data_IF_742828744036
#
_entry.id   IF_742828744036
#
_cell.length_a   1.000
_cell.length_b   1.000
_cell.length_c   1.000
_cell.angle_alpha   90.00
_cell.angle_beta   90.00
_cell.angle_gamma   90.00
#
_symmetry.space_group_name_H-M   'P 1'
#
loop_
_entity.id
_entity.type
_entity.pdbx_description
1 polymer ?
#
# COMPACT_ATOMS: atom_id res chain seq x y z
N UNK A 1 3.35 6.97 18.97
CA UNK A 1 4.00 6.59 17.61
C UNK A 1 4.20 7.75 16.59
N UNK A 2 2.88 7.69 16.43
CA UNK A 2 2.40 8.44 15.38
C UNK A 2 2.54 9.92 15.69
N UNK A 3 1.83 10.29 17.35
CA UNK A 3 2.35 11.13 17.80
C UNK A 3 3.70 11.72 17.43
N UNK A 4 4.95 10.89 17.73
CA UNK A 4 6.01 11.75 17.65
C UNK A 4 6.51 12.13 16.37
N UNK A 5 5.74 11.22 15.44
CA UNK A 5 5.51 11.65 13.97
C UNK A 5 4.97 13.03 13.80
N UNK A 6 4.32 13.12 14.54
CA UNK A 6 3.22 14.43 14.60
C UNK A 6 3.80 15.69 15.00
N UNK A 7 4.83 15.27 16.43
CA UNK A 7 5.42 16.31 16.98
C UNK A 7 6.63 16.72 16.48
N UNK A 8 7.53 15.77 16.09
CA UNK A 8 8.73 16.05 15.05
C UNK A 8 8.96 16.70 13.81
N UNK A 9 7.57 16.46 13.35
CA UNK A 9 6.94 17.35 11.96
C UNK A 9 6.91 18.97 12.17
N UNK A 10 6.01 18.86 13.05
CA UNK A 10 5.27 20.31 13.57
C UNK A 10 7.16 21.34 14.39
N UNK A 11 7.88 20.37 14.91
CA UNK A 11 8.78 20.98 15.53
C UNK A 11 10.19 21.45 14.49
N UNK A 12 9.92 20.80 13.12
CA UNK A 12 11.27 21.02 12.43
C UNK A 12 11.31 22.42 12.37
N UNK A 13 13.06 21.97 12.25
CA UNK A 13 13.30 24.26 11.80
C UNK A 13 13.06 24.50 10.60
N UNK A 14 12.77 25.78 9.92
CA UNK A 14 13.13 26.39 8.86
C UNK A 14 14.93 25.60 8.66
N UNK A 15 14.29 25.38 7.16
CA UNK A 15 15.89 25.46 6.28
C UNK A 15 16.24 26.36 5.93
N UNK A 16 17.26 27.26 6.70
CA UNK A 16 18.20 28.60 6.24
C UNK A 16 18.23 28.19 4.65
N UNK A 17 18.49 27.43 3.93
CA UNK A 17 18.87 27.66 2.40
C UNK A 17 17.47 27.73 1.62
N UNK A 18 16.49 27.83 2.18
CA UNK A 18 14.82 27.49 1.50
C UNK A 18 14.18 28.34 2.54
N UNK A 19 14.77 29.12 3.29
CA UNK A 19 13.50 29.99 4.44
C UNK A 19 12.04 29.46 4.54
N UNK A 20 12.28 27.87 4.71
CA UNK A 20 11.09 26.95 5.33
C UNK A 20 11.18 25.61 5.54
N UNK A 21 10.33 25.29 6.17
CA UNK A 21 10.88 23.75 6.66
C UNK A 21 10.15 22.68 5.22
N UNK A 22 11.08 22.01 5.61
CA UNK A 22 11.58 20.85 4.69
C UNK A 22 10.11 19.72 4.38
N UNK A 23 9.82 19.37 3.41
CA UNK A 23 8.67 17.96 3.23
C UNK A 23 9.24 17.26 4.18
N UNK A 24 7.77 16.56 4.74
CA UNK A 24 7.76 15.54 5.42
C UNK A 24 7.38 14.15 4.64
N UNK A 25 7.93 13.34 4.33
CA UNK A 25 7.01 12.27 3.78
C UNK A 25 7.53 10.79 4.73
N UNK A 26 6.74 10.06 5.17
CA UNK A 26 6.68 8.94 5.68
C UNK A 26 6.41 7.74 5.14
N UNK A 27 7.62 6.34 5.03
CA UNK A 27 7.51 5.60 4.57
C UNK A 27 6.82 3.98 5.59
N UNK A 28 5.78 4.05 5.77
CA UNK A 28 4.40 3.23 6.75
C UNK A 28 4.95 1.56 5.63
N UNK A 29 6.53 0.71 5.99
CA UNK A 29 6.48 -0.45 5.43
C UNK A 29 6.29 -1.81 6.72
N UNK A 30 4.61 -1.24 7.15
CA UNK A 30 4.14 -1.79 8.69
C UNK A 30 2.69 -1.72 8.63
N UNK A 31 2.20 -2.57 8.66
CA UNK A 31 0.59 -2.75 9.21
C UNK A 31 -0.06 -3.56 10.36
N UNK A 32 -1.01 -3.19 10.31
CA UNK A 32 -1.31 -4.31 11.89
C UNK A 32 -2.49 -5.10 10.83
N UNK A 33 -2.26 -6.82 11.23
CA UNK A 33 -3.66 -7.52 10.81
C UNK A 33 -4.02 -8.54 12.02
N UNK A 34 -4.99 -9.24 11.62
CA UNK A 34 -6.06 -9.72 12.54
C UNK A 34 -5.99 -11.59 12.01
N UNK A 35 -5.77 -12.35 13.14
CA UNK A 35 -5.59 -14.08 12.38
C UNK A 35 -6.94 -14.54 13.40
N UNK A 36 -7.56 -15.07 12.57
CA UNK A 36 -8.65 -16.50 13.42
C UNK A 36 -8.11 -17.48 13.11
N UNK A 37 -8.58 -18.41 14.17
CA UNK A 37 -8.36 -20.03 13.87
C UNK A 37 -9.29 -20.49 12.78
N UNK A 38 -8.69 -20.86 11.96
CA UNK A 38 -9.41 -21.68 10.87
C UNK A 38 -9.62 -23.29 11.19
N UNK A 39 -8.91 -23.93 11.94
CA UNK A 39 -9.33 -25.31 12.97
C UNK A 39 -10.19 -25.19 14.03
N UNK A 40 -11.00 -23.96 14.09
CA UNK A 40 -12.16 -23.92 14.79
C UNK A 40 -12.96 -23.59 14.24
N UNK A 41 -14.21 -23.65 14.76
CA UNK A 41 -15.65 -22.98 14.29
C UNK A 41 -15.76 -21.73 14.52
N UNK A 42 -15.58 -21.45 13.28
CA UNK A 42 -16.29 -19.43 13.21
C UNK A 42 -18.01 -19.12 12.21
N UNK A 43 -18.18 -18.34 12.12
CA UNK A 43 -18.87 -17.50 11.37
C UNK A 43 -18.43 -16.17 11.12
N UNK A 44 -18.74 -15.86 9.62
CA UNK A 44 -18.43 -14.67 9.00
C UNK A 44 -19.74 -13.47 8.12
N UNK A 45 -19.66 -12.56 7.90
CA UNK A 45 -20.71 -11.89 7.15
C UNK A 45 -19.93 -11.80 5.46
N UNK A 46 -20.58 -12.37 4.45
CA UNK A 46 -20.22 -11.97 3.03
C UNK A 46 -21.80 -11.42 2.54
N UNK A 47 -21.07 -9.90 2.24
CA UNK A 47 -22.00 -8.92 1.62
C UNK A 47 -23.45 -9.25 2.27
N UNK A 48 -23.76 -9.27 3.86
CA UNK A 48 -24.70 -9.00 4.57
C UNK A 48 -25.26 -10.52 4.82
N UNK A 49 -24.75 -12.08 3.96
CA UNK A 49 -25.16 -13.44 4.46
C UNK A 49 -24.03 -13.67 5.51
N UNK A 50 -24.53 -14.30 6.49
CA UNK A 50 -24.09 -14.89 7.33
C UNK A 50 -23.47 -16.50 7.19
N UNK A 51 -22.91 -16.90 7.30
CA UNK A 51 -22.04 -18.26 6.73
C UNK A 51 -21.32 -18.68 7.73
N UNK A 52 -21.15 -20.14 7.88
CA UNK A 52 -20.57 -21.04 9.06
C UNK A 52 -19.31 -21.40 8.70
N UNK A 53 -18.38 -21.67 9.09
CA UNK A 53 -16.66 -22.25 8.96
C UNK A 53 -16.89 -23.53 8.01
N UNK A 54 -18.14 -24.23 8.42
CA UNK A 54 -18.39 -25.69 7.39
C UNK A 54 -19.20 -25.25 6.08
N UNK A 55 -18.64 -24.14 5.25
CA UNK A 55 -19.67 -23.22 4.20
C UNK A 55 -18.67 -22.77 3.74
N UNK A 56 -17.90 -22.41 4.24
CA UNK A 56 -16.43 -21.31 3.32
C UNK A 56 -15.99 -21.89 2.05
N UNK A 57 -15.71 -23.18 2.25
CA UNK A 57 -15.60 -24.01 1.23
C UNK A 57 -16.15 -25.14 0.66
N UNK A 58 -17.74 -25.41 0.75
CA UNK A 58 -18.98 -26.42 0.81
C UNK A 58 -19.89 -25.99 -0.70
N UNK A 59 -19.66 -24.98 -1.28
CA UNK A 59 -20.12 -24.55 -2.43
C UNK A 59 -19.24 -24.65 -3.30
N UNK A 60 -20.27 -25.19 -4.33
CA UNK A 60 -19.07 -25.72 -5.89
C UNK A 60 -18.05 -24.11 -6.03
N UNK A 61 -18.67 -22.93 -5.75
CA UNK A 61 -18.35 -21.86 -5.82
C UNK A 61 -17.29 -21.02 -5.38
N UNK A 62 -17.24 -21.40 -3.86
CA UNK A 62 -16.76 -20.90 -2.48
C UNK A 62 -16.81 -19.35 -2.07
N UNK A 63 -17.35 -19.37 -0.81
CA UNK A 63 -17.08 -17.84 -0.23
C UNK A 63 -16.15 -17.14 0.29
N UNK A 64 -16.36 -15.77 0.10
CA UNK A 64 -15.00 -15.02 -0.09
C UNK A 64 -14.46 -15.50 1.39
N UNK A 65 -14.80 -15.46 2.53
CA UNK A 65 -14.53 -15.66 4.20
C UNK A 65 -13.64 -16.98 3.72
N UNK A 66 -13.72 -18.33 3.23
CA UNK A 66 -12.92 -19.36 2.99
C UNK A 66 -11.84 -19.11 2.21
N UNK A 67 -12.14 -17.82 1.39
CA UNK A 67 -10.21 -17.21 0.68
C UNK A 67 -10.38 -16.38 1.25
N UNK A 68 -10.05 -15.76 2.44
CA UNK A 68 -9.61 -14.90 3.19
C UNK A 68 -7.96 -15.87 3.50
N UNK A 69 -7.09 -15.20 3.09
CA UNK A 69 -5.81 -15.53 3.17
C UNK A 69 -5.27 -16.08 4.36
N UNK A 70 -4.31 -17.57 3.80
CA UNK A 70 -4.13 -18.41 4.84
C UNK A 70 -2.89 -18.35 4.99
N UNK A 71 -2.39 -18.66 6.90
CA UNK A 71 -0.92 -19.20 7.31
C UNK A 71 -0.61 -19.38 8.14
N UNK A 72 -0.05 -20.66 8.13
CA UNK A 72 -0.12 -21.52 9.31
C UNK A 72 1.42 -21.08 9.74
N UNK A 73 1.36 -21.71 11.20
CA UNK A 73 2.58 -21.19 12.21
C UNK A 73 2.13 -22.36 13.07
N UNK A 74 3.29 -23.30 13.45
CA UNK A 74 3.02 -24.47 15.00
C UNK A 74 2.06 -25.38 13.71
N UNK A 75 2.23 -25.63 12.84
CA UNK A 75 1.08 -26.64 12.26
C UNK A 75 -0.67 -26.05 12.89
N UNK A 76 -0.34 -24.93 13.38
CA UNK A 76 -1.75 -24.27 13.55
C UNK A 76 -2.33 -23.14 12.31
N UNK A 77 -3.23 -23.64 11.35
CA UNK A 77 -3.63 -22.70 10.48
C UNK A 77 -4.52 -20.79 10.83
N UNK A 78 -4.52 -20.26 10.26
CA UNK A 78 -4.99 -19.01 10.57
C UNK A 78 -5.86 -18.59 9.22
N UNK A 79 -6.70 -17.91 9.19
CA UNK A 79 -7.71 -17.02 8.36
C UNK A 79 -6.33 -15.56 8.91
N UNK A 80 -5.87 -14.83 8.13
CA UNK A 80 -5.16 -13.57 7.64
C UNK A 80 -5.82 -12.41 7.45
N UNK A 81 -5.76 -10.86 7.64
CA UNK A 81 -6.21 -10.12 6.78
C UNK A 81 -5.52 -8.87 7.47
N UNK A 82 -5.95 -7.54 7.05
CA UNK A 82 -5.18 -6.36 7.40
C UNK A 82 -6.58 -6.11 8.22
N UNK A 83 -6.12 -5.03 9.32
CA UNK A 83 -6.99 -4.93 10.60
C UNK A 83 -6.46 -3.47 11.10
N UNK A 84 -7.57 -3.14 11.38
CA UNK A 84 -7.71 -1.76 11.93
C UNK A 84 -7.44 -1.90 13.48
N UNK A 85 -6.21 -1.64 13.78
CA UNK A 85 -5.96 -1.12 15.75
C UNK A 85 -6.55 0.25 16.39
N UNK A 86 -7.55 0.00 17.07
CA UNK A 86 -8.18 1.37 17.48
C UNK A 86 -7.35 2.42 18.03
N UNK A 87 -6.33 1.57 19.07
CA UNK A 87 -5.30 2.91 19.39
C UNK A 87 -4.11 3.50 18.69
N UNK A 88 -3.67 2.76 17.36
CA UNK A 88 -2.99 3.07 16.58
C UNK A 88 -3.81 4.25 15.48
N UNK A 89 -5.03 3.65 15.51
CA UNK A 89 -5.57 4.01 14.49
C UNK A 89 -6.10 5.57 14.69
N UNK A 90 -6.60 5.65 15.68
CA UNK A 90 -6.95 6.78 16.70
C UNK A 90 -5.93 8.21 16.57
N UNK A 91 -4.64 7.60 16.82
CA UNK A 91 -3.61 8.81 16.83
C UNK A 91 -2.74 8.95 15.49
N UNK A 92 -3.34 8.09 14.56
CA UNK A 92 -3.32 8.30 13.24
C UNK A 92 -3.73 9.66 12.51
N UNK A 93 -5.54 8.98 12.20
CA UNK A 93 -6.32 10.33 12.35
C UNK A 93 -6.47 11.83 12.85
N UNK A 94 -5.53 11.53 13.89
CA UNK A 94 -5.42 12.98 14.71
C UNK A 94 -4.52 13.54 13.79
N UNK A 95 -3.82 12.80 12.88
CA UNK A 95 -2.59 13.91 12.21
C UNK A 95 -3.31 13.99 10.48
N UNK A 96 -3.93 13.21 10.38
CA UNK A 96 -5.13 13.83 9.16
C UNK A 96 -5.91 14.78 9.50
N UNK A 97 -6.46 14.49 10.35
CA UNK A 97 -7.10 16.08 11.17
C UNK A 97 -6.91 17.40 11.21
N UNK A 98 -5.55 17.27 10.99
CA UNK A 98 -4.61 18.43 12.15
C UNK A 98 -4.33 19.46 10.72
N UNK A 99 -4.35 20.63 10.68
CA UNK A 99 -4.44 21.40 9.61
C UNK A 99 -2.78 21.70 9.47
N UNK A 100 -2.30 21.70 10.24
CA UNK A 100 -0.85 21.86 10.66
C UNK A 100 -0.19 20.32 10.43
N UNK A 101 -0.75 19.70 9.73
CA UNK A 101 0.36 18.50 9.02
C UNK A 101 -0.68 17.94 7.82
N UNK A 102 -1.20 19.16 7.02
CA UNK A 102 -1.45 18.80 5.66
C UNK A 102 -0.35 19.02 5.00
N UNK A 103 1.06 18.71 5.22
CA UNK A 103 2.50 18.82 4.36
C UNK A 103 3.01 17.41 4.74
N UNK A 104 2.13 17.29 5.98
CA UNK A 104 2.75 15.52 6.12
C UNK A 104 2.00 14.56 5.29
N UNK A 105 3.29 13.43 4.30
CA UNK A 105 2.68 12.84 4.13
C UNK A 105 2.98 11.37 4.35
N UNK A 106 1.82 10.50 4.04
CA UNK A 106 2.05 9.22 4.29
C UNK A 106 1.87 8.08 2.97
N UNK A 107 3.09 7.07 2.71
CA UNK A 107 2.75 5.87 1.96
C UNK A 107 3.03 4.90 2.64
N UNK A 108 2.18 4.00 2.10
CA UNK A 108 1.61 2.82 3.19
C UNK A 108 1.52 1.70 2.23
N UNK A 109 2.12 0.87 2.60
CA UNK A 109 2.29 -1.06 1.81
C UNK A 109 0.65 -1.58 2.07
N UNK A 110 0.53 -1.79 1.18
CA UNK A 110 -0.55 -2.26 1.33
C UNK A 110 -0.80 -4.09 2.13
N UNK A 111 0.24 -4.42 2.37
CA UNK A 111 0.78 -5.60 3.17
C UNK A 111 0.31 -7.08 2.65
N UNK A 112 0.89 -7.97 3.21
CA UNK A 112 1.05 -9.07 2.29
C UNK A 112 0.37 -10.46 3.07
N UNK A 113 -0.65 -10.58 2.84
CA UNK A 113 -1.75 -11.67 3.44
C UNK A 113 -1.16 -12.88 2.79
N UNK A 114 -0.87 -13.93 3.38
CA UNK A 114 -0.72 -15.45 2.93
C UNK A 114 -0.08 -15.25 1.63
N UNK A 115 -0.56 -15.87 0.19
CA UNK A 115 -0.21 -16.69 -0.80
C UNK A 115 -0.88 -15.51 -2.18
N UNK A 116 -2.26 -15.28 -1.66
CA UNK A 116 -2.88 -14.76 -2.65
C UNK A 116 -3.01 -13.40 -2.10
N UNK A 117 -2.24 -13.21 -1.35
CA UNK A 117 -2.89 -11.56 -0.71
C UNK A 117 -4.36 -11.34 -0.51
N UNK A 118 -4.41 -9.84 0.11
CA UNK A 118 -5.90 -9.92 1.10
C UNK A 118 -6.46 -8.83 -0.20
N UNK A 119 -7.93 -8.87 -0.13
CA UNK A 119 -8.90 -7.37 -0.67
C UNK A 119 -8.71 -6.86 -0.01
N UNK A 120 -8.86 -5.29 -0.12
CA UNK A 120 -8.84 -4.06 0.13
C UNK A 120 -9.72 -3.77 -0.41
N UNK A 121 -11.34 -3.35 0.26
CA UNK A 121 -12.02 -2.34 -0.47
C UNK A 121 -12.13 -0.82 -0.04
N UNK A 122 -12.75 -0.25 -0.79
CA UNK A 122 -12.98 1.27 -0.22
C UNK A 122 -14.32 1.19 0.25
N UNK A 123 -14.83 2.54 1.29
CA UNK A 123 -15.97 2.10 1.55
C UNK A 123 -16.96 2.73 1.16
N UNK A 124 -18.12 2.07 1.10
CA UNK A 124 -18.89 1.54 0.30
C UNK A 124 -19.00 0.80 -0.65
N UNK A 125 -18.44 0.10 -1.32
CA UNK A 125 -18.26 -0.97 -1.88
C UNK A 125 -18.62 -2.27 -1.51
N UNK A 126 -19.08 -3.28 -1.84
CA UNK A 126 -19.74 -4.55 -1.92
C UNK A 126 -19.38 -5.27 -0.70
N UNK A 127 -18.01 -5.62 -0.74
CA UNK A 127 -17.14 -6.04 0.34
C UNK A 127 -16.51 -5.44 1.45
N UNK A 128 -16.92 -3.98 1.86
CA UNK A 128 -16.45 -3.64 2.74
C UNK A 128 -16.58 -3.42 4.04
N UNK A 129 -17.94 -4.68 4.26
CA UNK A 129 -18.44 -4.68 5.33
C UNK A 129 -18.16 -5.66 6.01
N UNK A 130 -17.72 -6.73 5.06
CA UNK A 130 -17.11 -8.26 5.87
C UNK A 130 -16.60 -8.34 6.62
N UNK A 131 -17.41 -9.43 7.61
CA UNK A 131 -16.09 -9.40 8.85
C UNK A 131 -16.84 -10.85 9.42
N UNK A 132 -15.56 -10.96 10.35
CA UNK A 132 -15.54 -12.20 11.27
C UNK A 132 -16.12 -11.83 12.45
N UNK A 133 -18.06 -12.69 12.64
CA UNK A 133 -19.09 -12.36 13.57
C UNK A 133 -18.44 -13.43 14.74
N UNK A 134 -17.75 -14.78 14.44
CA UNK A 134 -17.67 -15.11 15.92
C UNK A 134 -16.64 -16.20 15.29
N UNK A 135 -15.79 -16.36 16.30
CA UNK A 135 -14.61 -17.24 15.90
C UNK A 135 -13.07 -17.02 17.10
N UNK A 136 -12.12 -17.84 17.46
CA UNK A 136 -10.86 -17.71 17.57
C UNK A 136 -10.06 -16.61 17.42
N UNK A 137 -10.01 -14.98 18.02
CA UNK A 137 -9.12 -14.78 17.24
C UNK A 137 -8.26 -14.01 18.27
N UNK A 138 -6.77 -13.95 17.57
CA UNK A 138 -5.14 -13.67 18.29
C UNK A 138 -5.28 -12.74 18.60
N UNK A 139 -6.36 -11.54 18.31
CA UNK A 139 -5.94 -10.13 18.82
C UNK A 139 -7.44 -9.55 18.61
N UNK A 140 -7.96 -9.43 20.02
CA UNK A 140 -9.24 -9.83 19.99
C UNK A 140 -9.68 -8.26 19.87
N UNK A 141 -8.71 -7.21 20.41
CA UNK A 141 -8.73 -5.71 20.41
C UNK A 141 -8.89 -5.02 18.84
N UNK A 142 -8.33 -5.99 17.69
CA UNK A 142 -8.51 -5.54 16.33
C UNK A 142 -9.73 -5.72 15.75
N UNK A 143 -9.79 -4.84 14.41
CA UNK A 143 -11.31 -5.08 13.62
C UNK A 143 -11.29 -6.14 13.10
N UNK A 144 -12.93 -7.22 13.14
CA UNK A 144 -12.77 -8.27 12.59
C UNK A 144 -13.41 -8.28 10.86
N UNK A 145 -13.15 -6.97 10.72
CA UNK A 145 -13.61 -6.69 9.50
C UNK A 145 -12.30 -7.23 8.50
N UNK A 146 -13.03 -8.22 7.57
CA UNK A 146 -11.93 -8.54 6.42
C UNK A 146 -12.23 -7.60 5.09
N UNK A 147 -11.50 -7.52 4.02
CA UNK A 147 -11.82 -6.87 2.77
C UNK A 147 -10.87 -5.40 3.33
N UNK A 148 -10.59 -4.86 4.18
CA UNK A 148 -10.56 -3.46 4.60
C UNK A 148 -8.55 -3.55 4.96
N UNK A 149 -8.32 -2.30 4.43
CA UNK A 149 -6.94 -1.54 5.08
C UNK A 149 -6.75 -2.24 6.10
N UNK A 150 -5.26 -1.93 6.79
CA UNK A 150 -5.50 -1.69 8.20
C UNK A 150 -4.22 -0.93 8.30
N UNK A 151 -4.31 -0.69 9.92
CA UNK A 151 -3.50 0.51 10.43
C UNK A 151 -2.00 0.61 10.36
N UNK A 152 -1.33 1.61 9.91
CA UNK A 152 -2.06 3.45 9.30
C UNK A 152 -3.29 2.93 8.18
N UNK A 153 -3.91 3.83 8.13
CA UNK A 153 -5.56 3.89 7.27
C UNK A 153 -5.72 4.90 7.31
N UNK A 154 -6.64 5.49 6.45
CA UNK A 154 -7.41 6.94 6.83
C UNK A 154 -7.90 7.64 5.72
N UNK A 155 -9.33 8.02 5.47
CA UNK A 155 -9.91 8.94 4.01
C UNK A 155 -9.49 8.10 3.43
N UNK A 156 -9.92 7.00 2.94
CA UNK A 156 -9.47 5.75 1.72
C UNK A 156 -10.69 6.58 0.74
N UNK A 157 -10.51 6.47 -0.37
CA UNK A 157 -11.26 6.91 -1.62
C UNK A 157 -11.08 8.48 -1.54
N UNK A 158 -10.53 9.04 -0.43
CA UNK A 158 -10.34 10.87 -0.40
C UNK A 158 -8.84 11.41 -1.12
N UNK A 159 -9.21 12.37 -1.57
CA UNK A 159 -7.89 13.19 -2.24
C UNK A 159 -6.93 12.91 -0.97
N UNK A 160 -7.32 13.41 0.13
CA UNK A 160 -5.94 13.40 1.37
C UNK A 160 -5.44 11.98 2.22
N UNK A 161 -5.86 10.79 1.63
CA UNK A 161 -5.85 9.42 1.95
C UNK A 161 -4.59 9.01 1.76
N UNK A 162 -3.77 8.39 2.66
CA UNK A 162 -2.31 7.77 2.76
C UNK A 162 -2.39 7.30 0.97
N UNK A 163 -1.37 7.22 0.50
CA UNK A 163 -0.93 6.50 -0.50
C UNK A 163 -0.61 5.04 -0.72
N UNK A 164 -1.68 4.21 -0.86
CA UNK A 164 -1.81 2.34 -0.37
C UNK A 164 -0.90 2.13 -1.86
N UNK A 165 -0.23 1.65 -1.51
CA UNK A 165 1.34 0.85 -2.62
C UNK A 165 0.93 -0.73 -2.47
N UNK A 166 0.44 -1.34 -3.72
CA UNK A 166 0.36 -3.00 -4.22
C UNK A 166 1.92 -3.04 -4.40
N UNK A 167 2.54 -4.46 -4.59
CA UNK A 167 3.61 -4.97 -5.19
C UNK A 167 3.68 -5.68 -6.38
N UNK A 168 4.36 -4.99 -7.63
CA UNK A 168 4.63 -5.63 -8.66
C UNK A 168 5.86 -6.79 -8.40
N UNK A 169 5.47 -8.26 -9.00
CA UNK A 169 6.19 -9.37 -9.51
C UNK A 169 6.86 -8.84 -10.03
N UNK A 170 8.16 -9.63 -10.41
CA UNK A 170 9.88 -9.75 -10.46
C UNK A 170 9.19 -10.39 -12.54
N UNK A 171 8.21 -11.25 -12.83
CA UNK A 171 8.29 -12.03 -13.70
C UNK A 171 6.62 -11.87 -14.23
N UNK A 172 6.12 -12.03 -15.38
CA UNK A 172 5.06 -11.44 -16.12
C UNK A 172 3.80 -12.68 -16.35
N UNK A 173 2.63 -12.45 -16.25
CA UNK A 173 1.90 -13.49 -16.22
C UNK A 173 2.28 -13.96 -17.98
N UNK A 174 2.05 -15.92 -17.37
CA UNK A 174 2.44 -16.57 -19.01
C UNK A 174 1.08 -17.45 -19.32
N UNK A 175 0.19 -17.66 -18.57
CA UNK A 175 -0.89 -18.57 -19.03
C UNK A 175 -2.05 -18.09 -20.19
N UNK A 176 -2.45 -18.76 -21.11
CA UNK A 176 -3.43 -18.36 -22.30
C UNK A 176 -2.42 -18.04 -23.26
N UNK A 177 -0.92 -17.65 -23.08
CA UNK A 177 0.07 -16.83 -24.12
C UNK A 177 -0.16 -15.50 -23.72
N UNK A 178 -0.42 -14.37 -22.90
CA UNK A 178 -0.44 -13.49 -22.21
C UNK A 178 1.19 -13.09 -21.81
N UNK A 179 1.50 -11.79 -21.89
CA UNK A 179 2.92 -11.48 -21.43
C UNK A 179 2.47 -10.45 -20.48
N UNK A 180 1.64 -10.07 -19.69
CA UNK A 180 0.74 -9.07 -18.82
C UNK A 180 1.92 -9.41 -18.15
N UNK A 181 2.18 -7.96 -17.11
CA UNK A 181 2.31 -7.68 -16.42
C UNK A 181 1.56 -8.22 -14.83
N UNK A 182 2.30 -8.76 -13.36
CA UNK A 182 1.49 -8.93 -12.54
C UNK A 182 1.91 -8.09 -11.50
N UNK A 183 0.57 -8.63 -10.25
CA UNK A 183 0.99 -8.35 -9.15
C UNK A 183 1.78 -9.45 -8.16
N UNK A 184 2.43 -9.09 -7.28
CA UNK A 184 3.42 -9.98 -6.58
C UNK A 184 2.33 -10.97 -6.10
N UNK A 185 2.09 -12.54 -6.27
CA UNK A 185 1.25 -13.37 -5.23
C UNK A 185 1.24 -12.66 -4.04
N UNK A 186 2.02 -12.04 -3.17
CA UNK A 186 1.70 -12.02 -1.61
C UNK A 186 0.97 -10.52 -1.43
N UNK A 187 1.24 -9.57 -2.86
CA UNK A 187 0.65 -8.07 -2.33
C UNK A 187 -0.84 -7.98 -2.23
N UNK A 188 -1.45 -7.55 -1.45
CA UNK A 188 -2.56 -7.46 -1.17
C UNK A 188 -3.24 -6.03 -2.07
N UNK A 189 -4.04 -6.93 -2.94
CA UNK A 189 -5.16 -5.98 -3.80
C UNK A 189 -6.36 -5.11 -3.65
N UNK A 190 -6.76 -4.72 -4.21
CA UNK A 190 -8.35 -4.25 -4.78
C UNK A 190 -8.21 -2.85 -4.58
N UNK A 191 -9.68 -2.28 -5.01
CA UNK A 191 -10.18 -1.04 -5.02
C UNK A 191 -9.34 0.10 -3.68
N UNK A 192 -9.15 -0.53 -2.93
CA UNK A 192 -8.22 0.65 -1.77
C UNK A 192 -6.40 0.74 -2.35
N UNK A 193 -6.07 -0.05 -3.32
CA UNK A 193 -4.51 0.26 -3.94
C UNK A 193 -4.83 1.55 -4.63
N UNK A 194 -3.56 2.22 -4.34
CA UNK A 194 -3.70 3.53 -5.41
C UNK A 194 -2.64 3.51 -6.25
N UNK A 195 -1.39 3.16 -6.05
CA UNK A 195 -0.24 2.41 -6.70
C UNK A 195 0.45 1.39 -6.52
N UNK A 196 0.67 0.60 -7.46
CA UNK A 196 1.97 -0.32 -8.28
C UNK A 196 3.00 -0.33 -8.26
N UNK A 197 3.89 -0.77 -7.71
CA UNK A 197 5.53 -0.71 -7.71
C UNK A 197 5.92 -1.32 -7.15
N UNK A 198 7.01 -1.94 -8.26
CA UNK A 198 8.27 -2.92 -7.93
C UNK A 198 8.43 -3.11 -6.43
N UNK A 199 8.13 -4.52 -6.18
CA UNK A 199 7.95 -4.83 -4.70
C UNK A 199 8.58 -6.43 -4.52
N UNK A 200 8.89 -7.32 -6.04
CA UNK A 200 9.66 -8.59 -5.70
C UNK A 200 11.15 -8.19 -6.12
N UNK A 201 11.77 -9.09 -5.77
CA UNK A 201 13.45 -9.34 -6.04
C UNK A 201 14.14 -8.05 -6.20
N UNK A 202 13.96 -7.11 -5.24
CA UNK A 202 14.70 -5.64 -5.10
C UNK A 202 15.52 -5.68 -4.21
N UNK A 203 17.02 -5.53 -5.20
CA UNK A 203 17.89 -5.58 -4.64
C UNK A 203 18.13 -4.41 -3.37
N UNK A 204 18.42 -4.33 -2.83
CA UNK A 204 18.46 -3.46 -1.60
C UNK A 204 19.91 -4.19 -0.74
N UNK A 205 20.51 -2.61 0.20
CA UNK A 205 21.53 -2.97 1.00
C UNK A 205 20.99 -3.42 2.36
N UNK A 206 21.80 -4.55 2.52
CA UNK A 206 21.45 -5.99 3.54
C UNK A 206 22.64 -5.73 3.95
N UNK A 207 22.70 -6.57 5.76
CA UNK A 207 23.97 -6.68 6.40
C UNK A 207 24.71 -7.42 6.44
N UNK A 208 23.86 -8.81 5.78
CA UNK A 208 24.34 -10.26 5.89
C UNK A 208 24.03 -10.90 4.69
N UNK A 209 23.92 -10.10 3.45
CA UNK A 209 23.67 -10.71 2.34
C UNK A 209 25.05 -11.08 1.39
N UNK A 210 24.99 -11.00 -0.23
CA UNK A 210 25.84 -11.45 -1.17
C UNK A 210 26.53 -9.46 -0.48
N UNK A 211 27.96 -9.82 -1.28
CA UNK A 211 29.04 -8.88 -1.37
C UNK A 211 28.73 -7.94 -2.64
N UNK A 212 28.57 -6.70 -1.94
CA UNK A 212 28.45 -5.37 -2.93
C UNK A 212 30.17 -5.13 -3.84
N UNK A 213 30.10 -5.55 -5.00
CA UNK A 213 31.07 -5.61 -5.79
C UNK A 213 31.62 -4.03 -6.14
N UNK A 214 31.09 -2.57 -5.65
CA UNK A 214 31.67 -2.06 -5.21
C UNK A 214 32.18 -1.54 -3.76
N UNK A 215 32.21 -2.04 -2.69
CA UNK A 215 32.81 -2.23 -1.75
C UNK A 215 32.14 -4.21 -1.01
N UNK A 216 33.59 -4.51 -0.02
CA UNK A 216 32.77 -5.81 0.48
C UNK A 216 32.74 -5.42 1.73
N UNK A 217 32.78 -4.23 2.50
CA UNK A 217 32.39 -4.00 3.86
C UNK A 217 30.66 -4.25 3.90
N UNK A 218 30.08 -4.17 2.10
CA UNK A 218 28.76 -3.67 2.78
C UNK A 218 28.20 -4.86 2.02
N UNK A 219 26.78 -5.54 2.22
CA UNK A 219 25.73 -6.41 2.04
C UNK A 219 24.91 -5.98 0.66
N UNK A 220 24.74 -6.99 -0.05
CA UNK A 220 23.12 -6.92 -0.70
C UNK A 220 22.60 -7.82 -0.64
N UNK A 221 20.80 -7.80 -0.54
CA UNK A 221 20.35 -8.44 -0.64
C UNK A 221 19.32 -8.51 -1.40
N UNK A 222 18.53 -9.66 -2.49
CA UNK A 222 17.09 -9.29 -2.97
C UNK A 222 15.82 -9.67 -2.13
N UNK A 223 15.36 -8.51 -1.62
CA UNK A 223 13.82 -8.33 -0.81
C UNK A 223 12.50 -8.58 -1.31
N UNK A 224 11.72 -8.90 -1.12
CA UNK A 224 10.33 -9.25 -1.47
C UNK A 224 9.46 -8.39 -0.61
N UNK A 225 8.20 -7.80 -0.94
CA UNK A 225 7.07 -7.45 0.06
C UNK A 225 6.80 -5.96 -0.51
N UNK A 226 5.05 -5.69 -0.46
CA UNK A 226 5.01 -4.41 -0.30
C UNK A 226 5.41 -3.53 0.70
N UNK A 227 6.13 -4.17 1.36
CA UNK A 227 7.71 -3.02 2.17
C UNK A 227 8.90 -2.59 1.29
N UNK A 228 8.70 -3.28 0.10
CA UNK A 228 9.95 -3.26 -0.99
C UNK A 228 9.26 -1.94 -2.08
N UNK A 229 8.31 -2.43 -2.24
CA UNK A 229 7.05 -1.06 -3.34
C UNK A 229 7.00 -0.35 -2.61
N UNK A 230 6.37 0.39 -1.31
CA UNK A 230 6.53 1.86 -0.76
C UNK A 230 7.62 2.49 -1.04
N UNK A 231 8.89 2.03 -0.72
CA UNK A 231 9.90 2.46 -0.55
C UNK A 231 10.49 3.67 -2.13
N UNK A 232 9.99 2.63 -3.13
CA UNK A 232 10.07 3.30 -4.73
C UNK A 232 9.27 4.30 -5.07
N UNK A 233 7.88 4.27 -4.32
CA UNK A 233 6.82 5.28 -4.97
C UNK A 233 7.41 6.75 -3.66
N UNK A 234 7.95 6.53 -2.42
CA UNK A 234 8.51 7.56 -1.91
C UNK A 234 9.25 8.38 -2.04
N UNK A 235 10.56 7.21 -2.92
CA UNK A 235 11.40 7.72 -3.74
C UNK A 235 10.94 9.10 -4.99
N UNK A 236 9.98 8.59 -5.66
CA UNK A 236 9.39 9.49 -6.80
C UNK A 236 8.76 10.70 -6.06
N UNK A 237 7.91 10.35 -5.21
CA UNK A 237 7.17 11.34 -4.35
C UNK A 237 8.10 12.54 -3.43
N UNK A 238 9.73 12.17 -3.21
CA UNK A 238 10.46 13.10 -2.57
C UNK A 238 10.79 14.17 -3.61
N UNK A 239 11.12 13.30 -4.87
CA UNK A 239 11.95 14.24 -6.20
C UNK A 239 10.71 15.47 -6.75
N UNK A 240 9.68 14.92 -6.43
CA UNK A 240 8.27 15.90 -6.59
C UNK A 240 8.95 17.03 -5.50
N UNK A 241 8.11 16.42 -4.20
CA UNK A 241 8.47 17.44 -2.97
C UNK A 241 9.43 18.60 -3.18
N UNK A 242 11.17 18.01 -3.71
CA UNK A 242 12.03 18.92 -3.64
C UNK A 242 11.94 20.19 -4.21
N UNK A 243 10.93 19.83 -5.68
CA UNK A 243 10.52 21.00 -6.47
C UNK A 243 9.28 21.91 -6.33
N UNK A 244 8.42 21.03 -5.38
CA UNK A 244 6.93 21.43 -4.57
C UNK A 244 6.93 21.01 -3.07
N UNK A 245 7.67 21.89 -2.43
CA UNK A 245 7.70 21.71 -0.72
C UNK A 245 6.96 22.15 -0.01
N UNK A 246 5.89 23.28 -0.58
CA UNK A 246 4.58 23.08 -0.10
C UNK A 246 3.27 22.44 -0.41
N UNK A 247 3.73 21.22 -1.38
CA UNK A 247 2.44 20.35 -1.25
C UNK A 247 1.86 20.20 -0.67
N UNK A 248 0.92 20.23 0.09
CA UNK A 248 0.00 19.15 0.80
C UNK A 248 -0.29 17.98 -0.02
N UNK A 249 -0.29 16.71 1.11
CA UNK A 249 -1.05 15.61 0.90
C UNK A 249 -2.29 15.11 -0.53
N UNK A 250 -3.10 16.19 -0.61
CA UNK A 250 -3.75 16.58 -1.68
C UNK A 250 -3.19 16.92 -2.82
N UNK A 251 -2.25 18.05 -2.79
CA UNK A 251 -1.70 17.73 -3.79
C UNK A 251 -0.52 16.82 -4.64
N UNK A 252 0.30 16.60 -3.88
CA UNK A 252 0.85 14.89 -3.92
C UNK A 252 0.33 13.87 -4.31
N UNK A 253 -0.92 13.68 -4.06
CA UNK A 253 -1.47 12.53 -4.22
C UNK A 253 -2.71 12.69 -5.94
N UNK A 254 -2.81 13.80 -6.06
CA UNK A 254 -3.45 14.44 -7.26
C UNK A 254 -2.26 14.55 -8.22
N UNK A 255 -0.78 15.07 -7.95
CA UNK A 255 -0.09 14.89 -8.65
C UNK A 255 0.64 13.17 -9.35
N UNK A 256 0.72 12.42 -7.89
CA UNK A 256 0.93 10.78 -8.70
C UNK A 256 0.24 10.46 -9.09
N UNK A 257 -1.20 10.50 -9.45
CA UNK A 257 -2.10 10.27 -9.90
C UNK A 257 -2.58 10.97 -11.79
N UNK A 258 -1.81 11.92 -11.68
CA UNK A 258 -1.82 12.33 -12.93
C UNK A 258 -0.29 12.33 -13.73
N UNK A 259 0.75 12.04 -12.67
CA UNK A 259 2.30 12.60 -13.62
C UNK A 259 2.63 11.14 -12.99
N UNK A 260 3.14 11.25 -11.80
CA UNK A 260 3.79 10.16 -11.26
C UNK A 260 3.18 8.24 -11.45
N UNK A 261 2.41 8.01 -12.28
CA UNK A 261 1.44 6.90 -12.72
C UNK A 261 1.18 6.79 -14.15
N UNK A 262 0.97 5.78 -14.85
CA UNK A 262 0.46 5.22 -16.00
C UNK A 262 0.02 3.71 -15.81
N UNK A 263 -0.78 3.80 -16.75
CA UNK A 263 -1.92 2.69 -17.05
C UNK A 263 -1.27 1.87 -17.61
N UNK A 264 -0.84 0.50 -17.14
CA UNK A 264 -0.16 -0.43 -17.54
C UNK A 264 -0.95 -1.96 -17.79
N UNK A 265 -1.16 -2.72 -18.89
CA UNK A 265 -1.46 -3.93 -18.99
C UNK A 265 -1.07 -4.82 -17.75
N UNK A 266 -1.73 -4.76 -16.40
CA UNK A 266 -1.55 -5.69 -15.33
C UNK A 266 -2.73 -6.76 -15.54
N UNK A 267 -2.56 -8.17 -15.69
CA UNK A 267 -2.77 -9.37 -15.84
C UNK A 267 -4.14 -9.40 -14.79
N UNK A 268 -5.38 -9.51 -15.00
CA UNK A 268 -6.83 -9.72 -14.07
C UNK A 268 -7.46 -11.03 -14.91
N UNK A 269 -7.23 -11.90 -14.83
CA UNK A 269 -7.91 -13.03 -15.78
C UNK A 269 -9.42 -12.76 -14.89
N UNK A 270 -9.59 -12.96 -13.64
CA UNK A 270 -10.61 -13.43 -12.84
C UNK A 270 -11.01 -12.13 -12.28
N UNK A 271 -12.38 -11.55 -13.25
CA UNK A 271 -13.42 -9.97 -12.44
C UNK A 271 -14.20 -10.17 -11.87
N UNK A 272 -15.08 -11.55 -11.94
CA UNK A 272 -16.19 -11.63 -11.26
C UNK A 272 -15.87 -12.21 -10.16
N UNK A 273 -16.12 -11.48 -8.70
CA UNK A 273 -16.18 -12.09 -7.32
C UNK A 273 -17.32 -13.18 -6.80
N UNK A 274 -18.52 -13.08 -7.93
CA UNK A 274 -19.64 -14.10 -7.12
C UNK A 274 -19.52 -15.38 -8.01
N UNK A 275 -18.86 -16.54 -7.13
CA UNK A 275 -18.62 -18.15 -7.01
C UNK A 275 -17.46 -18.38 -8.04
N UNK A 276 -16.81 -17.33 -8.02
CA UNK A 276 -15.57 -18.04 -8.87
C UNK A 276 -14.38 -18.16 -7.70
N UNK A 277 -14.08 -19.42 -7.59
CA UNK A 277 -12.98 -20.00 -6.61
C UNK A 277 -11.57 -19.25 -6.76
N UNK A 278 -11.51 -19.03 -8.67
CA UNK A 278 -10.39 -18.25 -9.08
C UNK A 278 -10.19 -16.45 -8.60
N UNK A 279 -11.31 -15.92 -8.29
CA UNK A 279 -11.49 -14.65 -8.00
C UNK A 279 -10.48 -14.25 -6.60
N UNK A 280 -10.92 -14.98 -5.80
CA UNK A 280 -10.85 -15.11 -4.63
C UNK A 280 -9.12 -15.64 -4.36
N UNK A 281 -9.08 -17.38 -5.18
CA UNK A 281 -7.91 -18.11 -4.86
C UNK A 281 -6.60 -18.04 -5.76
N UNK A 282 -6.61 -16.81 -7.05
CA UNK A 282 -5.60 -16.45 -7.55
C UNK A 282 -4.68 -15.62 -7.81
N UNK A 283 -3.56 -15.71 -7.35
CA UNK A 283 -2.35 -15.36 -6.58
C UNK A 283 -2.37 -14.13 -7.25
N UNK A 284 -2.46 -13.93 -8.51
CA UNK A 284 -2.14 -12.67 -9.40
C UNK A 284 -3.25 -11.66 -9.51
N UNK A 285 -4.50 -12.48 -9.16
CA UNK A 285 -6.01 -11.33 -9.04
C UNK A 285 -6.07 -10.13 -8.68
N UNK A 286 -6.29 -8.87 -9.31
CA UNK A 286 -6.14 -7.77 -9.48
C UNK A 286 -7.73 -7.30 -7.72
N UNK A 287 -8.33 -8.10 -8.07
CA UNK A 287 -9.70 -8.13 -7.54
C UNK A 287 -10.01 -6.44 -7.47
N UNK A 288 -10.35 -5.95 -8.47
CA UNK A 288 -10.63 -4.62 -8.65
C UNK A 288 -10.01 -3.46 -8.55
N UNK A 289 -8.47 -3.75 -8.57
CA UNK A 289 -7.52 -3.33 -8.47
C UNK A 289 -7.36 -2.01 -9.42
N UNK A 290 -7.22 -0.88 -9.47
CA UNK A 290 -6.58 -0.19 -10.37
C UNK A 290 -5.41 -0.64 -11.29
N UNK A 291 -5.02 -0.15 -12.31
CA UNK A 291 -4.01 -0.73 -13.58
C UNK A 291 -2.66 0.48 -13.38
N UNK A 292 -2.68 1.33 -12.52
CA UNK A 292 -1.97 2.52 -12.00
C UNK A 292 -0.39 1.80 -12.04
N UNK A 293 0.68 1.83 -12.27
CA UNK A 293 1.99 1.62 -11.92
C UNK A 293 2.81 3.01 -11.66
N UNK A 294 3.19 2.90 -10.78
CA UNK A 294 4.58 4.12 -10.60
C UNK A 294 5.21 4.26 -11.58
N UNK A 295 5.30 6.16 -12.18
CA UNK A 295 6.03 6.39 -13.27
C UNK A 295 7.21 7.75 -12.46
N UNK A 296 8.40 7.51 -12.90
CA UNK A 296 9.57 8.52 -12.62
C UNK A 296 9.36 9.16 -13.99
N UNK A 297 8.67 10.61 -13.83
CA UNK A 297 8.79 11.35 -14.78
C UNK A 297 10.00 12.20 -14.75
N UNK A 298 10.98 11.83 -13.54
CA UNK A 298 11.96 12.81 -13.25
C UNK A 298 13.40 11.87 -14.32
N UNK A 299 13.06 10.76 -14.16
CA UNK A 299 13.90 9.82 -15.07
C UNK A 299 14.23 10.42 -16.10
N UNK A 300 14.65 11.14 -16.92
CA UNK A 300 14.54 11.96 -18.04
C UNK A 300 15.97 12.44 -18.23
N UNK A 301 16.56 12.77 -19.45
CA UNK A 301 17.81 13.82 -20.18
C UNK A 301 17.24 15.16 -20.15
N UNK A 302 16.33 15.84 -20.11
CA UNK A 302 16.11 16.72 -20.00
C UNK A 302 16.52 17.69 -19.00
N UNK A 303 17.91 18.24 -19.77
CA UNK A 303 18.05 19.73 -19.13
C UNK A 303 16.96 20.76 -19.02
N UNK A 304 17.18 21.80 -18.23
CA UNK A 304 16.69 22.94 -18.05
C UNK A 304 17.35 23.60 -19.14
N UNK A 305 16.80 24.48 -19.56
CA UNK A 305 17.48 25.77 -20.11
C UNK A 305 16.18 26.53 -20.38
N UNK A 306 17.25 28.15 -19.81
CA UNK A 306 16.36 29.17 -20.17
C UNK A 306 17.32 30.25 -20.79
N UNK A 307 16.60 30.78 -22.00
CA UNK A 307 16.79 31.33 -22.97
C UNK A 307 16.34 32.91 -23.15
N UNK A 308 16.59 33.88 -23.91
CA UNK A 308 16.20 35.07 -24.02
C UNK A 308 15.16 35.56 -23.17
N UNK A 309 16.27 35.44 -21.97
CA UNK A 309 15.34 36.69 -20.68
C UNK A 309 16.38 37.17 -20.55
N UNK A 310 15.54 39.31 -20.58
CA UNK A 310 16.08 40.21 -20.60
C UNK A 310 15.66 40.29 -19.16
N UNK A 311 16.91 40.19 -17.92
CA UNK A 311 16.34 40.19 -16.82
C UNK A 311 17.38 42.08 -16.51
N UNK A 312 16.75 42.64 -16.25
CA UNK A 312 16.86 43.97 -16.06
C UNK A 312 15.58 44.65 -14.98
N UNK A 313 16.41 45.20 -13.78
CA UNK A 313 15.54 45.76 -12.85
C UNK A 313 14.80 45.27 -11.16
N UNK A 314 15.73 43.73 -11.47
CA UNK A 314 14.98 43.06 -10.08
C UNK A 314 16.30 42.96 -9.40
N UNK A 315 16.06 43.39 -8.13
CA UNK A 315 16.61 42.99 -7.17
C UNK A 315 16.73 41.72 -6.41
N UNK A 316 17.24 40.66 -6.62
CA UNK A 316 16.95 39.52 -5.88
C UNK A 316 17.39 39.83 -4.24
N UNK A 317 16.53 39.80 -2.95
CA UNK A 317 16.22 39.49 -1.76
C UNK A 317 16.10 38.30 -1.59
N UNK A 318 16.64 37.19 -1.58
CA UNK A 318 16.58 36.17 -0.59
C UNK A 318 16.08 36.86 0.88
N UNK A 319 14.90 36.66 1.01
CA UNK A 319 14.20 36.64 2.69
C UNK A 319 14.61 34.76 2.88
#
# INVERSE_FOLDING_TARGET
GFDYIKVWHKNKPINPATGRKNPTIVNCSWGKRQFVRKDLSSSATFRGTTVQSSDYLSTADGLAPGYVDTISFNNISYYQFTAEDPSGQTTFEEILDDPDCDDLIFVISAGNSGSSGGKQEVPGGPDYDNRFVTGTFTYSTYSKHYCRTGTPTGNIGSPDAPINVGSLDSDYETADGSYDERKSGFSNCGPAIDVWSAGSAILAPYNTGFYDPRNFDFGLNYLSGTSMAAPNVVGVLALYLETNPSATRVDVRNWLMKHGTIEAPLSDRYTNPIGVAAYWGYDYALRDSPKRVLYNPFANNTTPKITGVNISGISFKQS
#
